data_IF_907524840927
#
_entry.id   IF_907524840927
#
_cell.length_a   1.000
_cell.length_b   1.000
_cell.length_c   1.000
_cell.angle_alpha   90.00
_cell.angle_beta   90.00
_cell.angle_gamma   90.00
#
_symmetry.space_group_name_H-M   'P 1'
#
loop_
_entity.id
_entity.type
_entity.pdbx_description
1 polymer ?
#
# COMPACT_ATOMS: atom_id res chain seq x y z
N UNK A 1 3.88 21.77 -13.58
CA UNK A 1 3.09 20.92 -13.46
C UNK A 1 1.85 20.71 -13.66
N UNK A 2 1.57 19.75 -14.31
CA UNK A 2 0.17 19.46 -14.87
C UNK A 2 -0.61 19.05 -13.68
N UNK A 3 -1.76 19.71 -13.39
CA UNK A 3 -2.80 19.20 -12.95
C UNK A 3 -3.90 18.89 -13.70
N UNK A 4 -4.99 18.03 -13.43
CA UNK A 4 -6.27 17.41 -13.40
C UNK A 4 -7.12 16.97 -12.45
N UNK A 5 -7.88 17.24 -12.45
CA UNK A 5 -9.15 17.45 -11.53
C UNK A 5 -10.22 16.17 -11.87
N UNK A 6 -10.22 15.25 -11.08
CA UNK A 6 -11.45 14.76 -11.26
C UNK A 6 -11.56 13.31 -10.25
N UNK A 7 -12.40 12.47 -9.53
CA UNK A 7 -12.32 11.36 -9.07
C UNK A 7 -11.39 10.31 -9.90
N UNK A 8 -10.68 9.22 -9.08
CA UNK A 8 -10.63 8.21 -9.76
C UNK A 8 -11.41 7.26 -10.60
N UNK A 9 -12.55 7.32 -10.27
CA UNK A 9 -13.45 6.32 -10.80
C UNK A 9 -14.02 7.38 -11.96
N UNK A 10 -13.97 8.68 -11.88
CA UNK A 10 -14.19 9.29 -12.69
C UNK A 10 -13.78 9.25 -14.45
N UNK A 11 -14.37 8.43 -15.50
CA UNK A 11 -13.57 7.70 -16.71
C UNK A 11 -13.16 9.30 -17.56
N UNK A 12 -13.83 9.93 -17.68
CA UNK A 12 -13.69 10.97 -18.37
C UNK A 12 -12.73 12.18 -18.14
N UNK A 13 -11.93 11.72 -16.86
CA UNK A 13 -10.74 12.67 -16.56
C UNK A 13 -9.39 11.42 -16.89
N UNK A 14 -9.50 10.56 -17.33
CA UNK A 14 -8.14 9.39 -17.62
C UNK A 14 -7.45 9.84 -18.99
N UNK A 15 -8.14 10.21 -19.83
CA UNK A 15 -7.24 10.81 -21.04
C UNK A 15 -6.32 11.87 -20.95
N UNK A 16 -6.93 13.11 -19.92
CA UNK A 16 -5.92 14.47 -19.30
C UNK A 16 -5.23 13.54 -18.49
N UNK A 17 -5.28 13.02 -17.75
CA UNK A 17 -4.58 12.51 -16.44
C UNK A 17 -3.03 11.38 -17.34
N UNK A 18 -3.31 11.05 -17.89
CA UNK A 18 -2.35 9.58 -19.17
C UNK A 18 -2.10 10.34 -20.42
N UNK A 19 -2.13 11.70 -20.72
CA UNK A 19 -1.50 12.59 -21.56
C UNK A 19 0.06 12.90 -21.01
N UNK A 20 0.84 12.28 -22.20
CA UNK A 20 2.78 12.30 -21.80
C UNK A 20 2.56 11.50 -20.77
N UNK A 21 2.12 10.68 -19.96
CA UNK A 21 2.54 10.05 -18.61
C UNK A 21 3.06 8.38 -19.36
N UNK A 22 4.52 8.14 -18.96
CA UNK A 22 5.26 6.89 -18.94
C UNK A 22 4.68 6.05 -17.95
N UNK A 23 4.42 6.47 -17.20
CA UNK A 23 4.01 5.43 -15.66
C UNK A 23 2.65 6.24 -14.88
N UNK A 24 2.09 4.96 -14.54
CA UNK A 24 0.77 5.36 -13.47
C UNK A 24 1.23 4.87 -12.07
N UNK A 25 1.27 5.92 -11.08
CA UNK A 25 1.39 5.49 -10.11
C UNK A 25 -0.22 5.65 -9.40
N UNK A 26 -0.54 4.77 -8.45
CA UNK A 26 -2.05 4.50 -8.44
C UNK A 26 -2.13 4.45 -6.79
N UNK A 27 -2.07 5.43 -6.04
CA UNK A 27 -2.47 5.68 -5.15
C UNK A 27 -3.34 6.71 -4.14
N UNK A 28 -4.62 6.18 -5.24
CA UNK A 28 -5.78 6.47 -4.73
C UNK A 28 -6.88 5.66 -4.14
N UNK A 29 -7.79 5.98 -3.23
CA UNK A 29 -8.83 5.83 -2.49
C UNK A 29 -9.91 6.30 -2.35
N UNK A 30 -11.08 6.75 -2.38
CA UNK A 30 -11.94 6.71 -1.67
C UNK A 30 -12.47 6.07 -0.17
N UNK A 31 -12.21 6.57 1.01
CA UNK A 31 -12.45 6.12 2.76
C UNK A 31 -13.89 6.39 2.78
N UNK A 32 -14.61 6.83 1.61
CA UNK A 32 -16.17 7.52 2.33
C UNK A 32 -16.98 6.22 2.28
N UNK A 33 -17.14 5.22 1.44
CA UNK A 33 -17.86 4.12 1.57
C UNK A 33 -17.18 3.08 3.22
N UNK A 34 -16.32 2.97 3.27
CA UNK A 34 -15.68 2.14 4.14
C UNK A 34 -15.60 2.92 5.60
N UNK A 35 -15.65 4.22 5.52
CA UNK A 35 -16.03 4.95 6.50
C UNK A 35 -17.59 4.97 7.08
N UNK A 36 -18.37 4.71 6.28
CA UNK A 36 -20.25 4.56 6.17
C UNK A 36 -20.34 3.38 7.33
N UNK A 37 -21.46 3.22 8.04
CA UNK A 37 -21.96 2.46 9.25
C UNK A 37 -23.51 2.33 8.77
N UNK A 38 -24.16 1.25 8.33
CA UNK A 38 -22.56 -0.02 7.85
C UNK A 38 -21.92 0.24 6.92
N UNK A 39 -20.82 -0.64 6.15
CA UNK A 39 -19.82 -0.22 5.17
C UNK A 39 -20.77 0.02 3.89
N UNK A 40 -20.70 0.83 3.37
CA UNK A 40 -21.23 1.04 1.74
C UNK A 40 -20.39 -0.10 1.12
N UNK A 41 -20.50 -1.31 0.79
CA UNK A 41 -19.78 -2.47 -0.31
C UNK A 41 -19.92 -2.29 -1.32
N UNK A 42 -21.28 -2.08 -1.80
CA UNK A 42 -21.70 -1.79 -3.37
C UNK A 42 -20.49 -0.48 -3.58
N UNK A 43 -20.96 0.82 -2.92
CA UNK A 43 -20.05 2.09 -3.41
C UNK A 43 -18.61 1.79 -3.79
N UNK A 44 -17.97 0.87 -2.40
CA UNK A 44 -16.66 0.61 -2.36
C UNK A 44 -16.20 -0.49 -3.33
N UNK A 45 -16.79 -1.11 -3.66
CA UNK A 45 -16.55 -2.12 -5.19
C UNK A 45 -16.53 -1.06 -6.44
N UNK A 46 -17.61 -0.23 -6.67
CA UNK A 46 -17.40 0.62 -8.06
C UNK A 46 -16.03 1.51 -7.57
N UNK A 47 -15.73 2.51 -6.67
CA UNK A 47 -15.18 3.17 -6.82
C UNK A 47 -13.49 2.59 -6.25
N UNK A 48 -13.61 1.95 -5.73
CA UNK A 48 -12.11 1.22 -5.35
C UNK A 48 -11.78 0.15 -5.92
N UNK A 49 -12.53 -0.95 -6.46
CA UNK A 49 -12.34 -1.91 -7.17
C UNK A 49 -12.46 -1.82 -8.30
N UNK A 50 -13.33 -1.98 -8.93
CA UNK A 50 -13.82 -1.73 -10.55
C UNK A 50 -13.11 -0.48 -10.91
N UNK A 51 -12.74 0.85 -10.56
CA UNK A 51 -12.30 2.10 -11.10
C UNK A 51 -10.73 1.25 -11.25
N UNK A 52 -10.14 0.82 -10.04
CA UNK A 52 -8.73 0.58 -10.21
C UNK A 52 -7.93 -0.59 -11.26
N UNK A 53 -9.21 -1.42 -11.68
CA UNK A 53 -8.60 -2.37 -12.48
C UNK A 53 -9.31 -1.92 -13.64
N UNK A 54 -10.31 -1.04 -14.28
CA UNK A 54 -10.63 0.00 -15.35
C UNK A 54 -9.02 1.23 -15.16
N UNK A 55 -8.77 1.71 -14.58
CA UNK A 55 -7.63 2.33 -14.94
C UNK A 55 -6.51 1.45 -15.28
N UNK A 56 -5.99 0.65 -14.27
CA UNK A 56 -4.93 -0.60 -14.86
C UNK A 56 -5.15 -0.43 -16.35
N UNK A 57 -6.30 -1.09 -16.92
CA UNK A 57 -6.57 -1.77 -18.57
C UNK A 57 -5.93 -0.54 -18.92
N UNK A 58 -7.37 0.61 -19.18
CA UNK A 58 -7.23 1.53 -19.99
C UNK A 58 -5.56 2.72 -19.92
N UNK A 59 -4.50 2.36 -18.84
CA UNK A 59 -3.22 3.34 -19.17
C UNK A 59 -2.03 2.70 -19.60
N UNK A 60 -2.24 1.12 -20.36
CA UNK A 60 -1.86 0.82 -20.87
C UNK A 60 -1.77 1.19 -22.31
N UNK A 61 -0.08 1.23 -22.98
CA UNK A 61 0.82 -0.04 -22.35
C UNK A 61 1.77 0.93 -21.08
N UNK A 62 2.02 1.68 -20.46
CA UNK A 62 2.03 2.61 -19.27
C UNK A 62 2.68 1.79 -18.65
N UNK A 63 4.00 1.51 -17.49
CA UNK A 63 3.94 1.26 -16.00
C UNK A 63 3.13 1.61 -15.65
N UNK A 64 2.58 0.45 -14.39
CA UNK A 64 1.58 0.84 -13.51
C UNK A 64 2.33 0.43 -12.30
N UNK A 65 2.11 1.30 -11.04
CA UNK A 65 2.58 1.06 -9.93
C UNK A 65 1.48 1.03 -8.94
N UNK A 66 1.02 0.54 -8.36
CA UNK A 66 0.09 0.16 -7.49
C UNK A 66 0.12 0.37 -5.67
N UNK A 67 -0.01 1.04 -5.09
CA UNK A 67 -0.11 1.04 -3.51
C UNK A 67 -1.25 0.19 -2.95
N UNK A 68 -0.48 -0.92 -2.77
CA UNK A 68 -1.24 -2.01 -1.77
C UNK A 68 -1.06 -1.40 -0.42
N UNK A 69 -1.35 -2.66 0.53
CA UNK A 69 -1.36 -2.56 2.18
C UNK A 69 -0.41 -3.75 2.64
N UNK A 70 -0.07 -4.20 3.58
CA UNK A 70 0.15 -5.07 4.38
C UNK A 70 -1.31 -5.88 5.01
N UNK A 71 -2.48 -5.12 4.63
CA UNK A 71 -3.84 -5.42 5.22
C UNK A 71 -4.38 -6.71 4.22
N UNK A 72 -3.39 -7.30 3.23
CA UNK A 72 -3.38 -8.32 2.03
C UNK A 72 -3.33 -9.82 3.06
N UNK A 73 -2.48 -9.16 3.96
CA UNK A 73 -1.70 -10.42 4.90
C UNK A 73 -2.19 -10.49 6.35
N UNK A 74 -3.57 -10.94 6.82
CA UNK A 74 -3.76 -11.16 7.86
C UNK A 74 -3.80 -12.66 8.32
N UNK A 75 -4.28 -13.56 7.75
CA UNK A 75 -4.01 -15.09 7.96
C UNK A 75 -2.75 -15.43 7.53
N UNK A 76 -1.35 -15.28 8.30
CA UNK A 76 -0.01 -15.90 7.63
C UNK A 76 0.26 -16.96 7.75
N UNK A 77 0.64 -17.94 6.98
CA UNK A 77 1.12 -19.41 6.48
C UNK A 77 2.90 -18.81 7.62
N UNK A 78 2.94 -20.12 7.57
CA UNK A 78 4.41 -20.50 7.99
C UNK A 78 5.56 -19.60 7.41
N UNK A 79 6.24 -18.72 7.58
CA UNK A 79 7.15 -18.07 6.88
C UNK A 79 8.73 -18.30 6.61
N UNK A 80 9.34 -18.41 5.56
CA UNK A 80 10.83 -18.91 5.53
C UNK A 80 11.44 -17.77 5.99
N UNK A 81 12.96 -18.26 7.22
CA UNK A 81 13.37 -17.40 7.34
C UNK A 81 14.39 -16.71 6.75
N UNK A 82 14.94 -15.68 7.07
CA UNK A 82 16.21 -15.01 5.71
C UNK A 82 17.78 -15.56 6.72
N UNK A 83 18.75 -15.26 6.18
CA UNK A 83 20.06 -15.37 6.88
C UNK A 83 20.26 -15.11 7.84
N UNK A 84 19.21 -14.26 8.72
CA UNK A 84 19.17 -13.96 9.74
C UNK A 84 18.25 -14.16 10.60
N UNK A 85 17.54 -15.27 10.09
CA UNK A 85 16.84 -16.08 10.71
C UNK A 85 15.39 -15.36 11.07
N UNK A 86 15.17 -14.52 10.37
CA UNK A 86 13.50 -13.74 10.35
C UNK A 86 12.84 -14.02 9.20
N UNK A 87 11.25 -14.40 10.13
CA UNK A 87 10.29 -14.41 9.08
C UNK A 87 9.89 -13.47 7.66
N UNK A 88 9.96 -14.16 6.61
CA UNK A 88 10.07 -13.26 5.82
C UNK A 88 8.67 -13.35 4.82
N UNK A 89 7.94 -12.18 4.49
CA UNK A 89 6.82 -12.44 3.35
C UNK A 89 7.23 -11.80 2.06
N UNK A 90 7.17 -13.11 1.39
CA UNK A 90 7.21 -12.58 -0.38
C UNK A 90 6.33 -12.26 -0.92
N UNK A 91 6.01 -11.82 -2.46
CA UNK A 91 4.61 -11.79 -2.89
C UNK A 91 3.94 -12.83 -3.25
N UNK A 92 4.77 -14.16 -2.94
CA UNK A 92 4.01 -15.42 -3.28
C UNK A 92 3.43 -15.81 -2.08
N UNK A 93 3.29 -15.45 -1.01
CA UNK A 93 2.73 -15.41 0.07
C UNK A 93 1.32 -15.12 0.21
N UNK A 94 0.66 -15.84 0.26
CA UNK A 94 -0.64 -15.90 0.10
C UNK A 94 -1.86 -14.75 0.70
N UNK A 95 -2.51 -14.30 -0.34
CA UNK A 95 -3.04 -13.14 0.23
C UNK A 95 -4.33 -13.69 0.65
N UNK A 96 -4.71 -13.64 2.55
CA UNK A 96 -5.86 -13.67 2.97
C UNK A 96 -6.18 -12.68 3.66
N UNK A 97 -6.81 -11.53 3.28
CA UNK A 97 -7.13 -10.60 3.89
C UNK A 97 -8.12 -10.76 5.14
N UNK A 98 -9.17 -10.10 6.02
CA UNK A 98 -9.66 -9.42 6.74
C UNK A 98 -10.64 -8.80 7.10
N UNK A 99 -10.65 -7.57 5.68
CA UNK A 99 -11.28 -6.77 5.61
C UNK A 99 -11.62 -6.64 4.36
N UNK A 100 -12.91 -5.52 4.04
CA UNK A 100 -13.04 -5.48 2.85
C UNK A 100 -11.95 -4.71 1.70
N UNK A 101 -11.02 -3.53 3.32
CA UNK A 101 -10.04 -3.18 2.84
C UNK A 101 -8.73 -3.92 1.71
N UNK A 102 -8.32 -5.00 2.81
CA UNK A 102 -7.72 -5.64 2.41
C UNK A 102 -8.23 -6.49 1.29
N UNK A 103 -9.25 -7.14 0.93
CA UNK A 103 -10.08 -7.86 -0.07
C UNK A 103 -10.01 -7.42 -1.40
N UNK A 104 -10.02 -5.94 -1.32
CA UNK A 104 -10.09 -5.23 -2.89
C UNK A 104 -8.73 -4.97 -2.87
N UNK A 105 -7.48 -4.68 -2.39
CA UNK A 105 -6.31 -4.23 -2.78
C UNK A 105 -5.77 -5.64 -3.16
N UNK A 106 -6.19 -6.84 -2.30
CA UNK A 106 -5.62 -8.44 -2.93
C UNK A 106 -6.19 -8.72 -4.39
N UNK A 107 -7.24 -8.30 -4.70
CA UNK A 107 -8.20 -8.65 -6.04
C UNK A 107 -7.32 -7.65 -7.14
N UNK A 108 -6.75 -6.37 -7.00
CA UNK A 108 -6.22 -5.24 -8.09
C UNK A 108 -5.12 -5.90 -8.14
N UNK A 109 -4.10 -6.45 -6.65
CA UNK A 109 -3.00 -7.10 -7.04
C UNK A 109 -3.12 -8.28 -8.28
N UNK A 110 -4.20 -9.25 -7.80
CA UNK A 110 -3.91 -10.51 -8.70
C UNK A 110 -4.40 -10.14 -10.27
N UNK A 111 -4.89 -9.06 -10.81
CA UNK A 111 -5.08 -8.57 -12.06
C UNK A 111 -3.29 -7.32 -12.39
N UNK A 112 -2.88 -6.84 -11.52
CA UNK A 112 -1.53 -6.43 -11.88
C UNK A 112 -0.96 -8.10 -12.75
N UNK A 113 -0.92 -8.93 -12.63
CA UNK A 113 -0.04 -10.28 -12.60
C UNK A 113 -0.75 -10.67 -13.74
N UNK A 114 -2.00 -10.84 -14.21
CA UNK A 114 -2.41 -10.91 -15.38
C UNK A 114 -2.31 -9.98 -16.87
N UNK A 115 -2.05 -8.72 -16.34
CA UNK A 115 -1.68 -7.76 -16.90
C UNK A 115 -0.97 -8.18 -17.48
N UNK A 116 0.50 -8.70 -16.57
CA UNK A 116 1.84 -8.71 -17.01
C UNK A 116 2.28 -10.13 -17.66
N UNK A 117 1.61 -10.78 -17.57
CA UNK A 117 1.79 -12.19 -18.12
C UNK A 117 0.40 -12.15 -18.86
N UNK A 118 -0.53 -11.59 -19.50
CA UNK A 118 -0.74 -11.56 -20.80
C UNK A 118 -0.67 -10.31 -21.56
N UNK A 119 0.25 -9.60 -21.75
CA UNK A 119 0.91 -8.47 -22.20
C UNK A 119 2.22 -8.18 -22.30
N UNK A 120 2.91 -8.40 -21.19
CA UNK A 120 4.28 -8.45 -20.83
C UNK A 120 4.72 -6.97 -20.33
N UNK A 121 3.64 -6.28 -19.69
CA UNK A 121 3.28 -4.75 -19.19
C UNK A 121 4.08 -4.98 -17.87
N UNK A 122 4.84 -4.19 -17.90
CA UNK A 122 5.64 -3.81 -16.17
C UNK A 122 4.62 -3.09 -15.50
N UNK A 123 4.17 -4.00 -14.51
CA UNK A 123 3.28 -3.55 -13.10
C UNK A 123 3.99 -4.49 -12.05
N UNK A 124 3.63 -3.57 -10.76
CA UNK A 124 4.31 -4.08 -9.36
C UNK A 124 3.55 -3.57 -8.32
N UNK A 125 3.36 -3.98 -7.24
CA UNK A 125 2.29 -3.62 -5.93
C UNK A 125 3.24 -3.20 -4.99
N UNK A 126 3.73 -2.22 -4.22
CA UNK A 126 4.27 -1.93 -3.17
C UNK A 126 2.83 -2.06 -1.91
N UNK A 127 3.37 -2.56 -0.64
CA UNK A 127 2.80 -3.21 0.42
C UNK A 127 3.04 -2.12 1.75
N UNK A 128 3.04 -0.85 1.97
CA UNK A 128 3.45 -0.17 3.34
C UNK A 128 2.63 -0.82 3.93
N UNK A 129 3.09 -0.74 5.40
CA UNK A 129 2.44 -0.54 6.52
C UNK A 129 1.69 0.81 7.02
N UNK A 130 1.51 1.06 7.92
CA UNK A 130 0.87 2.35 8.88
C UNK A 130 2.00 3.11 8.12
N UNK A 131 1.30 4.48 7.67
CA UNK A 131 2.23 5.44 7.12
C UNK A 131 2.11 6.61 7.67
N UNK A 132 3.45 7.22 8.64
CA UNK A 132 3.36 8.31 9.09
C UNK A 132 4.16 9.36 8.36
N UNK A 133 3.88 10.74 8.63
CA UNK A 133 4.43 11.87 7.70
C UNK A 133 3.39 13.19 8.12
N UNK A 134 3.91 14.30 8.39
CA UNK A 134 3.35 15.60 8.23
C UNK A 134 2.53 15.88 6.94
N UNK A 135 1.25 15.88 7.00
CA UNK A 135 0.50 16.13 5.82
C UNK A 135 0.28 17.92 6.00
N UNK A 136 0.08 18.42 4.86
CA UNK A 136 -0.06 19.86 4.65
C UNK A 136 -0.93 20.54 6.00
N UNK A 137 -2.12 19.81 6.15
CA UNK A 137 -2.87 20.17 7.25
C UNK A 137 -2.82 18.90 8.72
N UNK A 138 -1.63 19.86 9.69
CA UNK A 138 -1.31 18.78 10.68
C UNK A 138 -2.59 17.63 11.48
N UNK A 139 -3.53 18.55 11.77
CA UNK A 139 -4.64 17.80 12.08
C UNK A 139 -5.02 16.50 10.98
N UNK A 140 -4.97 16.26 10.10
CA UNK A 140 -5.31 15.16 8.65
C UNK A 140 -4.35 14.37 8.97
N UNK A 141 -3.41 14.53 9.74
CA UNK A 141 -2.27 13.88 9.81
C UNK A 141 -2.64 11.94 10.32
N UNK A 142 -2.45 11.04 10.21
CA UNK A 142 -2.80 9.78 10.85
C UNK A 142 -2.06 9.74 12.52
N UNK A 143 -1.11 10.39 12.41
CA UNK A 143 -1.23 10.25 14.12
C UNK A 143 -1.32 11.62 15.02
N UNK A 144 -2.01 12.44 14.40
CA UNK A 144 -2.66 13.92 14.92
C UNK A 144 -3.33 13.59 16.22
N UNK A 145 -3.98 12.58 16.16
CA UNK A 145 -4.95 12.11 17.56
C UNK A 145 -3.92 11.81 18.51
N UNK A 146 -2.90 10.86 18.27
CA UNK A 146 -1.60 10.54 18.98
C UNK A 146 -1.41 11.62 19.62
N UNK A 147 -0.89 12.42 18.90
CA UNK A 147 -0.43 13.29 19.73
C UNK A 147 -1.09 14.29 20.68
N UNK A 148 -2.40 14.57 20.05
CA UNK A 148 -3.33 15.49 20.84
C UNK A 148 -3.82 14.79 21.87
N UNK A 149 -3.76 13.63 22.37
CA UNK A 149 -4.08 12.32 23.37
C UNK A 149 -2.78 12.68 23.72
N UNK A 150 -1.16 12.62 23.53
CA UNK A 150 -0.28 12.41 24.41
C UNK A 150 0.00 13.75 25.28
N UNK A 151 -0.29 14.91 24.04
CA UNK A 151 -0.33 16.27 25.17
C UNK A 151 -1.44 16.65 25.97
N UNK A 152 -2.21 15.84 25.90
CA UNK A 152 -3.23 16.02 27.11
C UNK A 152 -3.06 15.25 28.15
N UNK A 153 -2.49 13.84 27.78
CA UNK A 153 -2.84 12.98 29.26
C UNK A 153 -1.36 12.36 29.03
N UNK A 154 -0.19 12.83 28.96
CA UNK A 154 1.11 12.44 28.85
C UNK A 154 1.47 10.69 28.49
N UNK A 155 0.50 10.33 28.00
CA UNK A 155 0.23 8.34 27.47
C UNK A 155 -0.49 8.20 26.60
N UNK A 156 0.09 7.52 25.64
CA UNK A 156 -0.94 6.91 24.92
C UNK A 156 -1.22 5.40 25.11
N UNK A 157 -1.89 4.70 24.56
CA UNK A 157 -2.36 3.40 24.46
C UNK A 157 -3.16 2.63 24.05
N UNK A 158 -2.92 1.79 22.75
CA UNK A 158 -3.67 1.15 21.90
C UNK A 158 -3.59 -0.43 21.64
N UNK A 159 -4.34 -1.04 22.25
CA UNK A 159 -4.37 -2.85 21.77
C UNK A 159 -4.00 -2.88 20.44
N UNK A 160 -3.04 -3.93 20.16
CA UNK A 160 -2.74 -4.04 18.79
C UNK A 160 -1.67 -3.24 18.43
N UNK A 161 -0.54 -3.66 18.40
CA UNK A 161 0.69 -2.74 17.90
C UNK A 161 0.62 -2.51 16.72
N UNK A 162 0.97 -1.82 15.69
CA UNK A 162 1.27 -1.36 14.47
C UNK A 162 2.56 -1.10 14.28
N UNK A 163 2.84 -1.51 12.68
CA UNK A 163 4.14 -1.37 11.68
C UNK A 163 3.75 -0.29 11.79
N UNK A 164 4.62 0.68 11.51
CA UNK A 164 4.76 2.10 11.11
C UNK A 164 6.22 2.22 9.97
N UNK A 165 6.20 3.35 8.94
CA UNK A 165 7.02 3.40 8.01
C UNK A 165 6.73 4.64 7.74
N UNK A 166 8.21 5.46 7.29
CA UNK A 166 7.78 7.29 7.12
C UNK A 166 7.36 7.68 5.79
N UNK A 167 6.51 8.54 5.61
CA UNK A 167 5.87 8.63 4.15
C UNK A 167 7.68 8.86 3.08
N UNK A 168 8.30 9.59 3.57
CA UNK A 168 9.31 9.80 2.36
C UNK A 168 10.00 8.17 2.31
N UNK A 169 10.26 7.36 3.06
CA UNK A 169 10.32 5.95 2.52
C UNK A 169 9.23 5.33 1.35
N UNK A 170 8.30 5.24 1.73
CA UNK A 170 7.28 4.84 0.67
C UNK A 170 7.35 5.46 -0.42
N UNK A 171 7.95 6.90 -0.70
CA UNK A 171 7.74 7.82 -1.28
C UNK A 171 9.36 7.25 -2.23
N UNK A 172 10.51 7.37 -1.22
CA UNK A 172 11.51 6.62 -2.32
C UNK A 172 11.28 4.97 -2.73
N UNK A 173 10.37 4.26 -2.12
CA UNK A 173 9.93 2.86 -2.77
C UNK A 173 9.85 3.51 -4.27
N UNK A 174 8.66 4.16 -4.33
CA UNK A 174 7.57 4.41 -5.24
C UNK A 174 9.02 5.01 -6.17
N UNK A 175 9.33 5.90 -6.08
CA UNK A 175 10.63 6.58 -6.95
C UNK A 175 10.87 5.22 -7.76
N UNK A 176 11.66 4.58 -6.81
CA UNK A 176 12.48 3.45 -6.70
C UNK A 176 11.74 2.23 -8.24
N UNK A 177 10.37 2.19 -7.65
CA UNK A 177 9.88 0.93 -8.51
C UNK A 177 9.61 1.76 -9.96
N UNK A 178 9.45 3.29 -10.17
CA UNK A 178 8.73 4.04 -11.32
C UNK A 178 10.16 3.73 -12.13
N UNK A 179 11.54 4.16 -11.67
CA UNK A 179 12.73 3.77 -12.47
C UNK A 179 13.44 2.55 -12.71
N UNK A 180 13.31 1.64 -11.76
CA UNK A 180 13.82 0.35 -12.25
C UNK A 180 12.97 -0.35 -13.34
N UNK A 181 11.34 -0.06 -13.41
CA UNK A 181 10.59 -0.55 -14.06
C UNK A 181 10.62 0.18 -15.44
N UNK A 182 10.95 1.93 -15.70
CA UNK A 182 11.13 2.30 -16.76
C UNK A 182 12.66 1.98 -17.69
N UNK A 183 13.41 1.93 -16.47
CA UNK A 183 14.82 1.17 -17.14
C UNK A 183 15.28 -0.21 -17.49
N UNK A 184 14.54 -0.66 -16.42
CA UNK A 184 15.46 -1.95 -16.35
C UNK A 184 14.30 -3.51 -16.85
N UNK A 185 12.64 -2.57 -16.93
CA UNK A 185 11.66 -3.80 -16.98
C UNK A 185 10.85 -4.73 -15.54
N UNK A 186 10.34 -5.18 -16.11
CA UNK A 186 9.20 -5.91 -14.78
C UNK A 186 9.84 -6.59 -13.71
N UNK A 187 11.00 -7.28 -14.22
CA UNK A 187 11.73 -7.82 -13.07
C UNK A 187 12.84 -7.07 -12.16
N UNK A 188 13.02 -6.00 -12.35
CA UNK A 188 13.66 -5.06 -11.58
C UNK A 188 12.74 -4.02 -10.70
N UNK A 189 11.61 -3.93 -11.39
CA UNK A 189 10.60 -3.39 -10.64
C UNK A 189 10.00 -4.30 -9.27
N UNK A 190 9.98 -5.90 -9.64
CA UNK A 190 9.57 -6.61 -9.02
C UNK A 190 10.28 -7.23 -7.81
N UNK A 191 12.03 -6.72 -8.39
CA UNK A 191 12.72 -7.15 -6.98
C UNK A 191 12.59 -5.66 -6.65
N UNK A 192 12.59 -4.40 -6.76
CA UNK A 192 12.17 -3.27 -5.76
C UNK A 192 10.87 -3.79 -4.79
N UNK A 193 9.61 -4.05 -5.08
CA UNK A 193 7.98 -4.73 -4.51
C UNK A 193 8.67 -5.70 -3.67
N UNK A 194 9.52 -6.80 -4.15
CA UNK A 194 10.22 -7.84 -2.93
C UNK A 194 10.97 -7.30 -1.68
N UNK A 195 12.08 -6.35 -2.24
CA UNK A 195 13.10 -5.49 -1.39
C UNK A 195 12.45 -4.82 -0.32
N UNK A 196 11.45 -3.93 -0.86
CA UNK A 196 10.55 -3.02 0.10
C UNK A 196 9.38 -3.52 1.18
N UNK A 197 8.51 -4.56 0.42
CA UNK A 197 7.86 -5.51 0.88
C UNK A 197 8.75 -6.20 2.88
N UNK A 198 10.15 -6.00 2.99
CA UNK A 198 10.97 -6.67 4.00
C UNK A 198 11.68 -4.99 4.70
N UNK A 199 11.96 -4.36 3.73
CA UNK A 199 12.81 -2.97 4.19
C UNK A 199 11.66 -1.77 4.98
N UNK A 200 10.26 -1.83 4.42
CA UNK A 200 9.38 -1.02 5.43
C UNK A 200 8.68 -1.48 6.06
N UNK A 201 9.10 -2.58 6.51
CA UNK A 201 8.34 -3.60 7.63
C UNK A 201 9.57 -3.49 9.15
N UNK A 202 10.79 -3.46 8.83
CA UNK A 202 12.16 -3.52 9.48
C UNK A 202 13.46 -2.23 9.63
N UNK A 203 12.70 -1.37 9.14
CA UNK A 203 13.40 0.27 10.08
C UNK A 203 13.72 -0.49 11.44
N UNK A 204 14.82 0.02 12.22
CA UNK A 204 15.27 -0.26 13.27
C UNK A 204 14.22 0.34 14.39
N UNK A 205 13.34 1.58 13.82
CA UNK A 205 12.17 1.73 14.65
C UNK A 205 10.84 1.12 14.97
N UNK A 206 10.50 0.32 13.72
CA UNK A 206 9.31 -0.80 13.65
C UNK A 206 10.12 -1.88 14.31
N UNK A 207 11.60 -2.34 14.31
CA UNK A 207 11.69 -3.42 14.59
C UNK A 207 11.62 -3.11 16.74
N UNK A 208 11.77 -2.09 16.64
CA UNK A 208 12.43 -1.39 18.66
C UNK A 208 10.85 -1.67 19.23
N UNK A 209 9.69 -1.62 18.15
CA UNK A 209 8.13 -1.35 18.45
C UNK A 209 7.85 -3.08 18.80
N UNK A 210 7.92 -3.45 17.76
CA UNK A 210 7.81 -5.05 17.81
C UNK A 210 8.35 -6.23 18.92
N UNK A 211 9.67 -5.48 19.20
CA UNK A 211 10.25 -6.68 20.50
C UNK A 211 9.12 -6.12 21.73
N UNK A 212 9.23 -5.17 21.78
CA UNK A 212 8.37 -4.28 23.01
C UNK A 212 6.92 -4.77 22.89
N UNK A 213 6.11 -5.00 22.01
CA UNK A 213 5.01 -5.73 21.74
C UNK A 213 5.09 -7.27 22.36
N UNK A 214 5.97 -8.31 21.77
CA UNK A 214 6.19 -9.41 22.48
C UNK A 214 6.92 -9.32 23.57
N UNK A 215 7.66 -8.97 24.09
CA UNK A 215 7.79 -8.53 25.43
C UNK A 215 6.88 -8.45 26.10
N UNK A 216 5.69 -8.22 26.11
CA UNK A 216 4.41 -7.64 27.36
C UNK A 216 3.46 -8.73 27.04
N UNK A 217 3.68 -9.16 25.77
CA UNK A 217 2.29 -10.49 25.54
C UNK A 217 3.28 -11.69 26.24
N UNK A 218 4.46 -12.04 26.33
CA UNK A 218 4.93 -12.86 27.07
C UNK A 218 4.47 -13.19 28.53
N UNK A 219 4.17 -12.10 29.24
CA UNK A 219 3.45 -12.49 30.64
C UNK A 219 2.19 -12.12 30.67
N UNK A 220 1.55 -12.76 30.08
CA UNK A 220 -0.01 -14.17 30.58
C UNK A 220 0.04 -15.22 30.05
#
# INVERSE_FOLDING_TARGET
>A
DRFVVGSHDDGSCWPALLEGAECVVHNSIDWAPLRARPVDLASHLRTNLDASIRLLHTSAPRQFVFISTIAVHHDMLPRPKDHAGRSVVTEDHPLRPNSVYGAHKAAVEAFLWAEHFGSGRNTCALRPCGVYGVEPNPADSHGADIIAELRKTGRYSKPGGGKWVHVEDVAAAVAGAVEAGLTRGWKAALEVEQRELVRLRHTAPAKAALEAFFARSAKK
#
